data_IF_412259214708
#
_entry.id   IF_412259214708
#
_cell.length_a   1.000
_cell.length_b   1.000
_cell.length_c   1.000
_cell.angle_alpha   90.00
_cell.angle_beta   90.00
_cell.angle_gamma   90.00
#
_symmetry.space_group_name_H-M   'P 1'
#
loop_
_entity.id
_entity.type
_entity.pdbx_description
1 polymer ?
#
# COMPACT_ATOMS: atom_id res chain seq x y z
N UNK A 1 13.41 -4.59 5.41
CA UNK A 1 12.36 -5.07 5.50
C UNK A 1 12.17 -4.60 3.93
N UNK A 2 11.02 -5.27 3.24
CA UNK A 2 10.70 -5.23 1.76
C UNK A 2 9.24 -4.71 1.80
N UNK A 3 9.03 -3.37 0.86
CA UNK A 3 8.06 -2.74 1.25
C UNK A 3 6.71 -3.75 0.32
N UNK A 4 5.55 -3.43 0.70
CA UNK A 4 4.16 -4.32 0.26
C UNK A 4 2.96 -3.61 0.07
N UNK A 5 2.63 -3.67 -1.09
CA UNK A 5 1.08 -3.19 -1.63
C UNK A 5 -0.07 -3.92 -1.01
N UNK A 6 -0.86 -3.00 -0.49
CA UNK A 6 -2.24 -3.49 -0.34
C UNK A 6 -2.90 -4.25 -1.32
N UNK A 7 -3.34 -5.66 -1.60
CA UNK A 7 -4.09 -5.62 -2.53
C UNK A 7 -5.71 -5.54 -3.05
N UNK A 8 -5.80 -4.61 -1.93
CA UNK A 8 -7.06 -4.36 -1.63
C UNK A 8 -7.58 -3.06 -1.73
N UNK A 9 -6.58 -1.93 -1.41
CA UNK A 9 -6.81 -0.21 -1.34
C UNK A 9 -5.12 0.55 -2.15
N UNK A 10 -4.16 -0.64 -2.63
CA UNK A 10 -3.03 -0.05 -3.20
C UNK A 10 -2.03 0.75 -2.60
N UNK A 11 -2.46 0.41 -0.97
CA UNK A 11 -1.33 1.25 -0.29
C UNK A 11 -0.11 0.67 -0.05
N UNK A 12 1.28 1.13 0.07
CA UNK A 12 2.25 0.67 0.34
C UNK A 12 2.85 1.14 1.46
N UNK A 13 2.82 -0.41 2.06
CA UNK A 13 3.45 0.09 3.46
C UNK A 13 4.70 -0.70 3.91
N UNK A 14 5.42 -0.83 4.96
CA UNK A 14 6.17 -1.54 5.13
C UNK A 14 5.73 -2.81 6.94
N UNK A 15 4.51 -2.75 7.42
CA UNK A 15 4.04 -3.40 8.16
C UNK A 15 3.05 -4.74 7.29
N UNK A 16 2.83 -5.55 8.30
CA UNK A 16 2.16 -6.93 8.25
C UNK A 16 0.71 -6.71 7.95
N UNK A 17 -0.06 -5.38 8.21
CA UNK A 17 -1.48 -5.25 8.09
C UNK A 17 -1.15 -3.64 7.42
N UNK A 18 -2.22 -3.48 6.45
CA UNK A 18 -2.37 -2.13 5.75
C UNK A 18 -3.04 -1.13 6.88
N UNK A 19 -2.11 -0.04 6.91
CA UNK A 19 -3.32 1.26 8.14
C UNK A 19 -4.21 1.35 7.01
N UNK A 20 -4.17 1.47 6.22
CA UNK A 20 -5.67 2.36 5.83
C UNK A 20 -7.19 1.33 5.85
N UNK A 21 -6.89 0.18 5.64
CA UNK A 21 -7.94 -1.05 5.23
C UNK A 21 -7.84 -1.74 6.17
N UNK A 22 -6.66 -2.18 7.29
CA UNK A 22 -6.93 -3.31 8.22
C UNK A 22 -6.60 -4.71 7.68
N UNK A 23 -6.68 -4.22 6.22
CA UNK A 23 -6.28 -6.27 5.28
C UNK A 23 -4.89 -6.17 5.88
N UNK A 24 -5.02 -7.81 5.75
CA UNK A 24 -3.45 -8.39 5.91
C UNK A 24 -3.55 -8.94 4.34
N UNK A 25 -3.75 -8.93 3.73
CA UNK A 25 -3.34 -9.12 2.13
C UNK A 25 -2.79 -8.11 1.25
N UNK A 26 -1.65 -8.48 1.79
CA UNK A 26 -0.51 -7.40 1.08
C UNK A 26 0.57 -8.15 -0.11
N UNK A 27 0.76 -7.62 -0.86
CA UNK A 27 1.88 -8.55 -2.11
C UNK A 27 2.87 -7.92 -2.00
N UNK A 28 4.07 -7.92 -1.78
CA UNK A 28 5.21 -7.99 -2.46
C UNK A 28 6.34 -7.60 -3.88
N UNK A 29 4.99 -8.22 -4.99
CA UNK A 29 5.07 -7.60 -6.22
C UNK A 29 4.43 -6.89 -6.56
N UNK A 30 4.88 -5.77 -6.72
CA UNK A 30 3.95 -3.98 -7.30
C UNK A 30 4.85 -3.54 -8.46
N UNK A 31 3.94 -2.56 -8.87
CA UNK A 31 4.54 -1.76 -9.89
C UNK A 31 4.01 -0.79 -10.22
N UNK A 32 4.62 0.37 -10.40
CA UNK A 32 3.79 1.67 -10.60
C UNK A 32 3.70 2.44 -9.76
N UNK A 33 4.90 2.84 -9.49
CA UNK A 33 4.69 3.66 -8.22
C UNK A 33 4.22 4.72 -8.36
N UNK A 34 3.50 5.39 -7.28
CA UNK A 34 2.58 7.00 -7.46
C UNK A 34 2.86 7.17 -6.08
N UNK A 35 3.13 8.80 -6.22
CA UNK A 35 3.01 9.75 -4.93
C UNK A 35 1.85 10.99 -4.82
N UNK A 36 1.18 10.55 -3.85
CA UNK A 36 -0.08 11.57 -4.13
C UNK A 36 0.17 12.76 -3.22
N UNK A 37 0.63 14.17 -3.07
CA UNK A 37 0.59 14.83 -2.44
C UNK A 37 -0.64 15.27 -1.49
N UNK A 38 -1.31 16.13 -3.08
CA UNK A 38 -3.21 16.09 -2.20
C UNK A 38 -3.55 15.41 -3.26
N UNK A 39 -5.08 14.90 -2.48
CA UNK A 39 -5.99 14.20 -2.77
C UNK A 39 -7.74 15.01 -3.58
N UNK A 40 -7.41 15.89 -2.60
CA UNK A 40 -8.76 16.71 -2.73
C UNK A 40 -8.95 17.79 -3.43
N UNK A 41 -7.08 18.40 -4.01
CA UNK A 41 -7.33 19.76 -4.17
C UNK A 41 -8.31 19.91 -5.48
#
# INVERSE_FOLDING_TARGET
>A
MSEKACTSCHLITSGNVCPRCKSSSLSDDFSGLVIIFDPEG
#
